data_IF_407985841834
#
_entry.id   IF_407985841834
#
_cell.length_a   1.000
_cell.length_b   1.000
_cell.length_c   1.000
_cell.angle_alpha   90.00
_cell.angle_beta   90.00
_cell.angle_gamma   90.00
#
_symmetry.space_group_name_H-M   'P 1'
#
loop_
_entity.id
_entity.type
_entity.pdbx_description
1 polymer ?
#
# COMPACT_ATOMS: atom_id res chain seq x y z
N UNK A 1 -9.08 24.02 -21.11
CA UNK A 1 -10.12 23.87 -19.77
C UNK A 1 -10.24 22.69 -19.57
N UNK A 2 -9.32 22.40 -18.38
CA UNK A 2 -9.02 21.22 -17.60
C UNK A 2 -8.03 21.84 -16.90
N UNK A 3 -8.72 21.70 -15.13
CA UNK A 3 -7.49 22.21 -14.02
C UNK A 3 -8.59 22.75 -13.04
N UNK A 4 -9.50 21.77 -12.74
CA UNK A 4 -9.90 22.13 -11.24
C UNK A 4 -10.54 20.78 -10.29
N UNK A 5 -9.60 19.85 -10.19
CA UNK A 5 -9.61 18.42 -9.86
C UNK A 5 -9.25 19.13 -7.89
N UNK A 6 -10.65 19.28 -7.66
CA UNK A 6 -10.37 19.45 -6.04
C UNK A 6 -9.62 18.97 -5.27
N UNK A 7 -8.42 19.44 -4.65
CA UNK A 7 -7.85 18.67 -3.70
C UNK A 7 -8.04 18.41 -2.24
N UNK A 8 -9.15 19.06 -1.97
CA UNK A 8 -9.79 19.24 -0.93
C UNK A 8 -10.67 18.36 -0.24
N UNK A 9 -11.09 16.86 -1.25
CA UNK A 9 -11.37 15.96 -0.61
C UNK A 9 -10.53 14.72 -0.49
N UNK A 10 -9.23 14.55 -0.71
CA UNK A 10 -8.45 13.48 -0.35
C UNK A 10 -7.84 12.74 0.73
N UNK A 11 -7.73 14.12 1.67
CA UNK A 11 -7.95 13.66 3.33
C UNK A 11 -9.04 12.86 3.44
N UNK A 12 -10.27 13.07 3.45
CA UNK A 12 -11.11 12.22 4.55
C UNK A 12 -11.05 10.96 3.66
N UNK A 13 -10.96 11.17 2.34
CA UNK A 13 -10.92 10.06 1.50
C UNK A 13 -9.72 8.40 2.08
N UNK A 14 -8.41 9.25 2.36
CA UNK A 14 -7.38 8.52 2.67
C UNK A 14 -7.97 8.15 4.26
N UNK A 15 -8.13 9.59 5.00
CA UNK A 15 -8.55 8.37 6.19
C UNK A 15 -9.73 7.08 6.06
N UNK A 16 -10.36 7.49 5.37
CA UNK A 16 -11.34 6.56 5.54
C UNK A 16 -10.81 5.21 4.80
N UNK A 17 -9.86 4.79 3.57
CA UNK A 17 -9.52 3.92 3.15
C UNK A 17 -8.44 3.25 4.17
N UNK A 18 -7.65 3.78 5.43
CA UNK A 18 -6.75 3.82 6.20
C UNK A 18 -7.65 2.89 7.48
N UNK A 19 -8.75 3.92 7.88
CA UNK A 19 -9.46 3.43 8.68
C UNK A 19 -10.43 1.99 8.81
N UNK A 20 -10.96 2.01 7.40
CA UNK A 20 -11.62 0.20 6.78
C UNK A 20 -10.46 -0.46 6.80
N UNK A 21 -9.32 0.02 6.40
CA UNK A 21 -8.17 -1.26 6.30
C UNK A 21 -7.50 -1.69 7.69
N UNK A 22 -7.64 -0.83 8.79
CA UNK A 22 -7.14 -1.37 10.31
C UNK A 22 -8.24 -1.95 10.62
N UNK A 23 -9.79 -1.79 10.37
CA UNK A 23 -11.25 -2.16 11.06
C UNK A 23 -11.10 -3.79 9.95
N UNK A 24 -10.87 -4.04 8.96
CA UNK A 24 -10.84 -5.31 8.23
C UNK A 24 -9.35 -6.16 9.21
N UNK A 25 -8.23 -5.75 9.04
CA UNK A 25 -7.35 -6.04 10.15
C UNK A 25 -7.52 -6.98 11.58
N UNK A 26 -8.47 -6.09 12.40
CA UNK A 26 -8.88 -6.50 13.61
C UNK A 26 -10.03 -7.51 13.35
N UNK A 27 -10.44 -7.74 12.27
CA UNK A 27 -11.67 -8.61 12.03
C UNK A 27 -11.04 -10.03 11.75
N UNK A 28 -9.99 -10.13 11.26
CA UNK A 28 -8.93 -11.02 10.55
C UNK A 28 -8.59 -11.52 12.06
N UNK A 29 -8.45 -10.67 12.79
CA UNK A 29 -7.31 -10.97 13.70
C UNK A 29 -7.71 -11.69 14.86
N UNK A 30 -9.38 -10.98 15.31
CA UNK A 30 -10.45 -11.82 15.63
C UNK A 30 -10.59 -13.40 15.82
N UNK A 31 -10.74 -14.11 14.06
CA UNK A 31 -11.08 -15.10 13.34
C UNK A 31 -9.81 -15.72 13.86
N UNK A 32 -8.75 -14.68 13.71
CA UNK A 32 -7.30 -16.36 14.24
C UNK A 32 -7.49 -16.15 15.70
N UNK A 33 -8.06 -15.44 16.37
CA UNK A 33 -8.13 -15.45 17.68
C UNK A 33 -9.50 -16.51 18.04
N UNK A 34 -10.53 -16.41 17.51
CA UNK A 34 -11.25 -17.97 17.75
C UNK A 34 -11.01 -18.77 17.82
N UNK A 35 -10.50 -18.79 16.42
CA UNK A 35 -9.69 -20.31 16.06
C UNK A 35 -8.87 -20.83 17.61
N UNK A 36 -7.77 -19.55 17.92
CA UNK A 36 -6.93 -20.27 18.87
C UNK A 36 -7.80 -20.61 20.22
N UNK A 37 -8.74 -20.00 20.28
CA UNK A 37 -9.28 -20.45 22.08
C UNK A 37 -10.65 -21.46 21.33
N UNK A 38 -10.54 -21.68 20.71
CA UNK A 38 -12.05 -22.77 20.18
C UNK A 38 -11.32 -24.29 19.98
N UNK A 39 -10.18 -23.88 19.32
CA UNK A 39 -9.20 -25.37 18.93
C UNK A 39 -10.07 -26.42 18.19
N UNK A 40 -11.25 -26.50 17.64
CA UNK A 40 -12.48 -27.12 16.91
C UNK A 40 -12.50 -27.04 15.39
N UNK A 41 -12.29 -25.39 15.18
CA UNK A 41 -12.90 -25.47 13.47
C UNK A 41 -11.35 -24.82 12.84
N UNK A 42 -9.98 -25.89 13.00
CA UNK A 42 -8.76 -25.50 13.20
C UNK A 42 -8.15 -24.96 11.44
N UNK A 43 -9.14 -25.03 10.78
CA UNK A 43 -8.53 -24.83 9.25
C UNK A 43 -9.37 -23.80 8.70
N UNK A 44 -10.37 -23.73 8.76
CA UNK A 44 -11.21 -23.35 7.69
C UNK A 44 -11.27 -21.62 8.39
N UNK A 45 -11.77 -21.34 9.43
CA UNK A 45 -11.30 -19.79 10.51
C UNK A 45 -10.39 -19.48 10.07
N UNK A 46 -8.97 -20.12 10.23
CA UNK A 46 -7.79 -19.26 10.04
C UNK A 46 -7.64 -19.41 8.81
N UNK A 47 -7.78 -19.52 8.37
CA UNK A 47 -7.91 -18.99 6.41
C UNK A 47 -8.23 -18.27 5.82
N UNK A 48 -9.59 -18.29 6.52
CA UNK A 48 -10.20 -17.02 6.68
C UNK A 48 -9.79 -15.66 6.81
N UNK A 49 -9.42 -15.47 8.28
CA UNK A 49 -8.93 -14.41 9.06
C UNK A 49 -7.42 -13.98 8.61
N UNK A 50 -6.47 -15.13 8.29
CA UNK A 50 -5.40 -14.58 7.75
C UNK A 50 -5.71 -14.11 6.47
N UNK A 51 -6.87 -14.30 5.25
CA UNK A 51 -7.21 -13.64 4.28
C UNK A 51 -7.09 -12.53 4.36
N UNK A 52 -8.41 -11.79 5.68
CA UNK A 52 -8.87 -10.20 6.05
C UNK A 52 -7.52 -9.68 6.36
N UNK A 53 -6.64 -10.34 6.88
CA UNK A 53 -5.64 -9.78 7.36
C UNK A 53 -4.54 -9.13 6.13
N UNK A 54 -4.30 -9.88 5.18
CA UNK A 54 -3.74 -9.53 4.07
C UNK A 54 -4.49 -8.55 3.35
N UNK A 55 -5.92 -8.74 3.08
CA UNK A 55 -6.52 -8.10 1.85
C UNK A 55 -6.51 -6.57 3.21
N UNK A 56 -6.75 -6.23 4.14
CA UNK A 56 -6.68 -5.07 4.87
C UNK A 56 -5.10 -4.28 4.82
N UNK A 57 -4.29 -4.88 4.54
CA UNK A 57 -2.48 -4.65 4.77
C UNK A 57 -2.52 -4.03 3.08
N UNK A 58 -2.99 -4.68 2.15
CA UNK A 58 -2.99 -4.23 0.54
C UNK A 58 -3.61 -3.02 0.75
N UNK A 59 -5.17 -3.26 1.17
CA UNK A 59 -5.99 -2.09 1.13
C UNK A 59 -5.10 -0.79 2.04
N UNK A 60 -4.31 -0.59 3.16
CA UNK A 60 -3.52 0.07 3.35
C UNK A 60 -2.62 0.46 2.54
N UNK A 61 -1.72 -0.28 2.22
CA UNK A 61 -0.57 -0.13 1.27
C UNK A 61 -1.20 0.63 -0.12
N UNK A 62 -2.09 0.13 -0.40
CA UNK A 62 -2.46 1.13 -2.09
C UNK A 62 -3.12 2.57 -1.45
N UNK A 63 -3.48 2.98 -0.63
CA UNK A 63 -4.47 3.83 0.00
C UNK A 63 -2.58 4.82 0.17
N UNK A 64 -1.69 4.24 0.83
CA UNK A 64 -0.30 5.32 1.39
C UNK A 64 0.17 5.33 -0.14
N UNK A 65 0.21 4.10 -1.39
CA UNK A 65 0.92 4.40 -2.84
C UNK A 65 -0.27 5.85 -3.28
N UNK A 66 -1.45 6.08 -3.12
CA UNK A 66 -2.12 6.99 -3.05
C UNK A 66 -2.07 8.02 -2.80
N UNK A 67 -1.84 8.47 -1.61
CA UNK A 67 -1.32 9.58 -1.23
C UNK A 67 -0.22 9.81 -1.21
N UNK A 68 0.78 8.87 -2.07
CA UNK A 68 2.32 9.88 -1.99
C UNK A 68 2.58 9.25 -3.16
N UNK A 69 1.60 8.94 -4.21
CA UNK A 69 1.83 9.03 -5.58
C UNK A 69 2.91 10.04 -6.42
N UNK A 70 2.48 11.46 -5.65
CA UNK A 70 3.60 12.77 -6.58
C UNK A 70 5.28 12.13 -5.72
N UNK A 71 5.22 11.69 -4.37
CA UNK A 71 6.37 11.95 -3.50
C UNK A 71 7.25 10.47 -4.65
N UNK A 72 6.23 9.30 -4.62
CA UNK A 72 7.10 8.49 -5.45
C UNK A 72 7.48 8.54 -6.81
N UNK A 73 6.77 9.13 -7.58
CA UNK A 73 6.83 9.55 -9.00
C UNK A 73 8.32 10.71 -8.92
N UNK A 74 8.22 11.40 -8.33
CA UNK A 74 9.59 12.51 -7.59
C UNK A 74 10.51 11.34 -7.57
N UNK A 75 10.68 10.87 -6.61
CA UNK A 75 11.60 9.42 -6.20
C UNK A 75 11.94 8.70 -7.65
N UNK A 76 11.16 8.39 -8.28
CA UNK A 76 11.28 7.37 -9.33
C UNK A 76 12.03 8.09 -10.48
N UNK A 77 11.75 9.35 -10.65
CA UNK A 77 12.66 10.14 -11.61
C UNK A 77 13.46 10.69 -11.09
N UNK A 78 14.32 10.73 -9.97
CA UNK A 78 15.26 11.12 -9.27
C UNK A 78 16.33 10.07 -9.88
N UNK A 79 16.01 8.83 -9.57
CA UNK A 79 16.49 7.87 -9.75
C UNK A 79 16.81 7.23 -11.06
N UNK A 80 15.88 7.45 -12.09
CA UNK A 80 16.13 7.11 -13.17
C UNK A 80 16.82 7.97 -13.69
N UNK A 81 17.00 9.76 -13.34
CA UNK A 81 17.83 10.43 -13.49
C UNK A 81 19.48 10.20 -13.22
N UNK A 82 19.30 10.00 -11.93
CA UNK A 82 21.05 9.38 -11.73
C UNK A 82 21.92 7.77 -12.01
N UNK A 83 20.72 7.42 -12.67
CA UNK A 83 21.19 5.93 -13.48
C UNK A 83 21.54 6.42 -15.15
N UNK A 84 20.51 7.23 -15.33
CA UNK A 84 20.98 7.63 -17.42
C UNK A 84 22.28 8.83 -16.70
N UNK A 85 22.29 9.65 -15.81
CA UNK A 85 23.71 9.63 -16.03
C UNK A 85 25.17 9.27 -15.45
N UNK A 86 25.29 8.17 -14.64
CA UNK A 86 26.16 7.64 -14.73
C UNK A 86 26.37 6.49 -16.41
N UNK A 87 25.58 6.23 -17.14
CA UNK A 87 25.34 5.59 -18.49
C UNK A 87 26.14 7.08 -19.04
N UNK A 88 25.64 8.25 -19.10
CA UNK A 88 26.19 9.05 -19.86
C UNK A 88 27.52 9.46 -19.64
N UNK A 89 28.62 9.25 -18.71
CA UNK A 89 29.47 8.85 -17.81
C UNK A 89 30.68 7.82 -18.12
N UNK A 90 29.95 6.86 -18.66
CA UNK A 90 30.15 5.61 -18.93
C UNK A 90 30.68 5.70 -20.92
N UNK A 91 29.87 6.53 -21.44
CA UNK A 91 30.10 6.66 -23.05
C UNK A 91 31.01 7.62 -23.04
N UNK A 92 31.56 8.35 -22.03
CA UNK A 92 32.92 9.38 -22.35
C UNK A 92 34.24 8.69 -22.04
N UNK A 93 34.27 7.73 -21.20
CA UNK A 93 34.95 6.90 -21.36
C UNK A 93 35.93 5.57 -21.73
N UNK A 94 34.81 5.32 -22.96
CA UNK A 94 34.99 4.55 -24.00
C UNK A 94 36.58 4.72 -24.98
N UNK A 95 37.78 4.33 -24.43
CA UNK A 95 38.67 4.56 -24.88
C UNK A 95 38.87 4.09 -27.29
#
# INVERSE_FOLDING_TARGET
MWDKISTKNDLPLFKAFVTIGILVIFFGLAFIIIDLVVNEFTEGLRLIGSRFVIVGIVTIAIAFIYKNHVVIGFILRQFKNRLTDQDRFSKWYKP
#
